data_IF_588923015733
#
_entry.id   IF_588923015733
#
_cell.length_a   1.000
_cell.length_b   1.000
_cell.length_c   1.000
_cell.angle_alpha   90.00
_cell.angle_beta   90.00
_cell.angle_gamma   90.00
#
_symmetry.space_group_name_H-M   'P 1'
#
loop_
_entity.id
_entity.type
_entity.pdbx_description
1 polymer ?
#
# COMPACT_ATOMS: atom_id res chain seq x y z
N UNK A 1 12.77 8.50 13.19
CA UNK A 1 11.54 7.81 12.93
C UNK A 1 10.53 9.14 12.21
N UNK A 2 11.09 10.06 12.23
CA UNK A 2 10.40 11.19 11.00
C UNK A 2 10.01 10.89 9.72
N UNK A 3 10.90 9.79 9.40
CA UNK A 3 10.82 9.15 7.76
C UNK A 3 10.14 8.26 7.83
N UNK A 4 9.77 7.54 8.49
CA UNK A 4 8.56 6.48 8.82
C UNK A 4 6.98 7.49 8.75
N UNK A 5 7.11 7.90 9.29
CA UNK A 5 6.24 8.92 9.63
C UNK A 5 5.62 9.81 7.86
N UNK A 6 6.40 10.43 7.22
CA UNK A 6 6.31 11.00 6.29
C UNK A 6 6.23 9.59 5.09
N UNK A 7 6.54 8.94 5.20
CA UNK A 7 6.63 7.62 4.62
C UNK A 7 4.77 7.21 4.14
N UNK A 8 4.63 6.87 5.58
CA UNK A 8 3.46 5.93 5.30
C UNK A 8 2.13 7.13 5.69
N UNK A 9 2.43 8.21 5.89
CA UNK A 9 1.63 9.69 5.40
C UNK A 9 1.59 9.89 3.70
N UNK A 10 2.53 9.59 2.99
CA UNK A 10 2.62 9.94 1.75
C UNK A 10 2.18 8.66 1.39
N UNK A 11 2.23 7.11 1.79
CA UNK A 11 1.48 6.03 1.12
C UNK A 11 -0.13 6.29 1.51
N UNK A 12 -0.80 6.96 2.44
CA UNK A 12 -2.28 7.13 3.38
C UNK A 12 -2.96 7.71 2.07
N UNK A 13 -1.91 9.02 1.89
CA UNK A 13 -2.55 9.95 0.82
C UNK A 13 -2.85 9.24 -0.28
N UNK A 14 -1.83 8.69 -0.73
CA UNK A 14 -1.52 8.14 -2.60
C UNK A 14 -2.65 7.08 -2.32
N UNK A 15 -2.90 6.58 -1.73
CA UNK A 15 -3.88 5.58 -1.47
C UNK A 15 -5.06 5.94 -1.50
N UNK A 16 -5.29 7.25 -0.80
CA UNK A 16 -6.60 7.74 -1.08
C UNK A 16 -7.22 8.43 -2.24
N UNK A 17 -6.16 8.92 -3.21
CA UNK A 17 -5.98 9.52 -4.50
C UNK A 17 -6.76 8.20 -5.57
N UNK A 18 -5.73 6.93 -4.91
CA UNK A 18 -6.66 5.78 -5.50
C UNK A 18 -7.44 5.14 -5.42
N UNK A 19 -8.31 5.53 -4.58
CA UNK A 19 -9.42 4.93 -3.71
C UNK A 19 -10.45 6.25 -4.94
N UNK A 20 -10.42 7.13 -4.93
CA UNK A 20 -10.57 8.48 -5.70
C UNK A 20 -10.22 8.39 -6.96
N UNK A 21 -9.37 7.44 -7.75
CA UNK A 21 -9.62 6.96 -9.31
C UNK A 21 -8.67 8.00 -9.92
N UNK A 22 -7.12 8.82 -8.81
CA UNK A 22 -6.66 9.63 -9.65
C UNK A 22 -5.13 8.70 -9.53
N UNK A 23 -5.43 7.43 -8.97
CA UNK A 23 -4.04 6.62 -9.26
C UNK A 23 -3.27 7.12 -10.78
N UNK A 24 -1.89 7.00 -10.59
CA UNK A 24 -1.23 6.44 -12.05
C UNK A 24 -0.76 5.24 -12.28
N UNK A 25 -1.92 4.72 -13.37
CA UNK A 25 -1.14 3.49 -13.46
C UNK A 25 -1.12 3.56 -15.33
N UNK A 26 -0.32 2.21 -15.91
CA UNK A 26 0.21 1.80 -17.10
C UNK A 26 -0.48 2.00 -18.22
N UNK A 27 -0.57 2.33 -19.69
CA UNK A 27 -1.36 2.86 -20.64
C UNK A 27 -1.76 1.91 -20.63
N UNK A 28 -1.56 -0.06 -20.38
CA UNK A 28 -2.29 -1.02 -20.93
C UNK A 28 -3.16 -0.89 -19.66
N UNK A 29 -3.39 -0.67 -18.88
CA UNK A 29 -4.42 -0.83 -17.94
C UNK A 29 -5.42 0.47 -18.00
N UNK A 30 -5.27 1.39 -19.10
CA UNK A 30 -6.14 2.69 -19.25
C UNK A 30 -7.45 1.99 -20.25
N UNK A 31 -8.55 2.63 -19.94
CA UNK A 31 -10.02 3.07 -21.37
C UNK A 31 -10.75 1.60 -20.91
N UNK A 32 -10.45 1.07 -19.69
CA UNK A 32 -11.24 -0.73 -19.91
C UNK A 32 -12.41 -0.33 -19.16
N UNK A 33 -13.56 -0.72 -18.78
CA UNK A 33 -14.47 -0.80 -18.24
C UNK A 33 -14.31 -0.98 -16.75
N UNK A 34 -12.99 -1.89 -16.24
CA UNK A 34 -12.88 -2.92 -15.32
C UNK A 34 -11.61 -1.50 -14.92
N UNK A 35 -10.90 -0.71 -15.45
CA UNK A 35 -10.18 0.24 -14.91
C UNK A 35 -10.36 0.92 -13.60
N UNK A 36 -11.48 1.52 -13.38
CA UNK A 36 -11.77 2.25 -12.16
C UNK A 36 -11.66 1.31 -11.13
N UNK A 37 -11.84 -0.20 -11.05
CA UNK A 37 -12.31 -0.69 -10.28
C UNK A 37 -10.84 -1.70 -9.47
N UNK A 38 -9.84 -1.24 -11.00
CA UNK A 38 -8.62 -1.90 -10.51
C UNK A 38 -7.30 -0.70 -10.06
N UNK A 39 -7.60 0.49 -10.14
CA UNK A 39 -7.49 1.76 -9.88
C UNK A 39 -8.15 1.96 -8.01
N UNK A 40 -9.01 1.53 -7.80
CA UNK A 40 -9.70 1.52 -6.31
C UNK A 40 -9.09 0.41 -5.96
N UNK A 41 -8.86 -0.91 -6.17
CA UNK A 41 -8.20 -1.90 -5.48
C UNK A 41 -6.70 -1.71 -5.33
N UNK A 42 -5.77 -0.84 -6.28
CA UNK A 42 -4.67 -0.53 -6.00
C UNK A 42 -4.10 0.72 -5.15
N UNK A 43 -5.39 1.51 -4.35
CA UNK A 43 -5.50 2.40 -3.70
C UNK A 43 -5.63 1.94 -2.24
N UNK A 44 -6.43 0.74 -2.36
CA UNK A 44 -6.86 0.13 -0.80
C UNK A 44 -5.72 -0.68 -0.67
N UNK A 45 -4.56 -0.83 -1.69
CA UNK A 45 -3.19 -1.69 -1.20
C UNK A 45 -2.19 -0.87 -0.52
N UNK A 46 -2.69 0.26 -1.33
CA UNK A 46 -1.91 1.44 -0.48
C UNK A 46 -1.99 1.79 0.84
N UNK A 47 -2.95 1.81 1.04
CA UNK A 47 -3.69 2.06 2.51
C UNK A 47 -3.49 0.80 3.34
N UNK A 48 -3.15 -0.35 2.98
CA UNK A 48 -3.00 -1.45 3.80
C UNK A 48 -1.36 -1.44 3.77
N UNK A 49 -0.94 -0.70 3.38
CA UNK A 49 0.92 -0.69 3.95
C UNK A 49 0.96 1.21 4.40
N UNK A 50 0.09 1.70 4.26
CA UNK A 50 0.56 3.07 4.54
C UNK A 50 -0.21 3.23 6.05
N UNK A 51 -1.40 2.87 6.62
CA UNK A 51 -2.12 3.29 8.08
C UNK A 51 -1.26 1.98 8.87
N UNK A 52 -1.13 0.31 8.78
CA UNK A 52 -0.43 -0.05 9.47
C UNK A 52 1.02 0.68 9.91
N UNK A 53 1.98 1.00 9.30
CA UNK A 53 2.84 1.37 8.98
C UNK A 53 2.77 2.85 9.84
N UNK A 54 1.81 3.94 9.79
CA UNK A 54 1.10 5.50 10.49
C UNK A 54 0.83 4.70 12.06
N UNK A 55 -0.08 3.75 12.14
CA UNK A 55 -0.28 3.29 13.41
C UNK A 55 1.15 3.19 13.89
N UNK A 56 2.12 1.88 13.27
CA UNK A 56 3.44 1.32 14.11
C UNK A 56 3.90 2.56 14.10
N UNK A 57 4.89 3.64 13.63
CA UNK A 57 5.30 4.79 13.97
C UNK A 57 4.98 5.38 15.16
N UNK A 58 3.89 5.77 15.57
CA UNK A 58 2.87 5.73 16.86
C UNK A 58 3.39 5.10 18.02
N UNK A 59 3.01 3.80 17.68
CA UNK A 59 3.42 3.36 19.43
C UNK A 59 4.62 2.47 19.77
N UNK A 60 5.47 2.88 17.89
CA UNK A 60 7.28 2.48 18.45
C UNK A 60 7.61 3.77 19.29
N UNK A 61 7.27 5.51 18.86
CA UNK A 61 7.50 6.35 19.66
C UNK A 61 7.23 6.01 21.17
N UNK A 62 6.60 5.81 21.82
CA UNK A 62 5.89 5.30 22.84
C UNK A 62 7.04 3.71 23.48
N UNK A 63 7.12 2.66 22.90
CA UNK A 63 8.03 1.95 22.95
C UNK A 63 9.52 1.37 22.45
N UNK A 64 10.05 2.68 21.76
CA UNK A 64 11.40 2.19 21.38
C UNK A 64 12.51 2.72 22.68
N UNK A 65 11.62 3.16 23.93
CA UNK A 65 13.23 2.88 25.13
C UNK A 65 13.39 1.66 25.21
N UNK A 66 12.22 0.02 25.24
CA UNK A 66 12.35 -1.10 25.63
C UNK A 66 12.49 -2.04 24.57
N UNK A 67 12.23 -1.58 23.39
CA UNK A 67 11.90 -2.79 22.05
C UNK A 67 13.60 -2.36 21.24
N UNK A 68 14.64 -3.29 21.14
CA UNK A 68 15.34 -2.70 20.23
C UNK A 68 15.12 -2.19 18.48
N UNK A 69 15.94 -1.72 18.18
CA UNK A 69 15.70 -1.20 17.25
C UNK A 69 15.66 -2.18 15.96
N UNK A 70 16.18 -3.24 15.90
CA UNK A 70 16.16 -4.44 15.21
C UNK A 70 14.95 -5.04 15.18
N UNK A 71 14.44 -5.09 15.91
CA UNK A 71 13.29 -6.27 16.38
C UNK A 71 11.75 -5.36 15.06
N UNK A 72 11.85 -3.72 15.70
CA UNK A 72 10.57 -2.48 14.84
C UNK A 72 11.25 -3.19 13.44
N UNK A 73 11.98 -2.82 12.67
CA UNK A 73 12.67 -3.23 11.58
C UNK A 73 11.79 -4.42 11.20
N UNK A 74 11.95 -5.61 11.47
CA UNK A 74 11.34 -6.68 11.39
C UNK A 74 9.64 -7.04 11.25
N UNK A 75 9.23 -5.60 12.21
CA UNK A 75 7.84 -5.58 12.52
C UNK A 75 7.62 -4.81 11.40
N UNK A 76 7.98 -3.81 11.15
CA UNK A 76 7.50 -3.18 10.28
C UNK A 76 8.43 -3.74 8.24
N UNK A 77 8.68 -4.54 8.21
CA UNK A 77 8.51 -5.54 7.04
C UNK A 77 7.45 -6.38 7.47
N UNK A 78 7.37 -7.10 8.19
CA UNK A 78 6.21 -7.98 8.73
C UNK A 78 5.04 -7.57 7.96
N UNK A 79 4.31 -5.93 8.56
CA UNK A 79 3.64 -5.31 8.20
C UNK A 79 3.54 -4.92 6.77
N UNK A 80 4.19 -4.40 5.89
CA UNK A 80 4.46 -4.84 4.58
C UNK A 80 4.08 -5.78 3.16
N UNK A 81 4.10 -7.03 3.95
CA UNK A 81 4.08 -8.26 3.42
C UNK A 81 1.99 -8.48 2.69
N UNK A 82 1.18 -7.86 3.81
CA UNK A 82 -0.03 -8.86 3.27
C UNK A 82 -0.67 -7.20 1.91
N UNK A 83 0.25 -6.26 2.09
CA UNK A 83 0.00 -5.18 1.01
C UNK A 83 0.50 -5.46 -0.51
N UNK A 84 1.79 -6.29 -0.16
CA UNK A 84 2.80 -7.27 -1.22
C UNK A 84 1.38 -8.02 -1.87
N UNK A 85 0.85 -9.09 -1.07
CA UNK A 85 0.57 -10.12 -1.28
C UNK A 85 -0.87 -9.92 -1.95
N UNK A 86 -1.52 -8.86 -2.01
CA UNK A 86 -3.02 -8.31 -2.40
C UNK A 86 -2.57 -7.51 -3.38
N UNK A 87 -1.55 -6.73 -3.64
CA UNK A 87 -1.31 -5.92 -4.94
C UNK A 87 -1.04 -7.44 -5.72
N UNK A 88 -0.11 -8.40 -5.66
CA UNK A 88 0.54 -9.49 -6.74
C UNK A 88 -0.60 -10.11 -7.00
N UNK A 89 -2.12 -10.56 -6.02
CA UNK A 89 -3.26 -10.89 -6.55
C UNK A 89 -4.19 -10.07 -7.46
N UNK A 90 -4.29 -8.90 -6.97
CA UNK A 90 -4.90 -7.85 -8.33
C UNK A 90 -4.16 -7.87 -9.33
N UNK A 91 -2.86 -7.90 -9.43
CA UNK A 91 -2.08 -7.38 -10.99
C UNK A 91 -1.93 -8.65 -11.71
N UNK A 92 -2.35 -9.96 -11.25
CA UNK A 92 -2.28 -11.13 -11.53
C UNK A 92 -3.37 -11.51 -12.30
N UNK A 93 -4.69 -11.09 -11.42
CA UNK A 93 -6.18 -10.96 -11.89
C UNK A 93 -6.39 -10.06 -13.01
N UNK A 94 -5.53 -9.15 -13.41
CA UNK A 94 -5.78 -7.84 -13.89
C UNK A 94 -5.19 -8.18 -14.99
N UNK A 95 -4.18 -8.84 -15.30
CA UNK A 95 -3.07 -9.19 -16.68
C UNK A 95 -3.79 -10.41 -16.92
N UNK A 96 -4.53 -11.10 -16.44
CA UNK A 96 -5.14 -12.76 -17.38
C UNK A 96 -6.14 -11.83 -17.97
N UNK A 97 -7.14 -10.68 -16.86
CA UNK A 97 -8.08 -10.06 -17.64
C UNK A 97 -7.73 -9.66 -19.24
N UNK A 98 -6.76 -8.85 -19.19
CA UNK A 98 -6.45 -8.26 -20.25
C UNK A 98 -5.93 -8.98 -21.33
N UNK A 99 -5.30 -9.90 -20.89
CA UNK A 99 -4.94 -10.79 -21.97
C UNK A 99 -6.09 -11.66 -22.62
N UNK A 100 -7.13 -11.79 -22.66
CA UNK A 100 -8.43 -12.76 -22.59
C UNK A 100 -9.26 -11.55 -23.21
N UNK A 101 -9.21 -10.34 -23.14
CA UNK A 101 -10.00 -9.40 -23.98
C UNK A 101 -9.42 -9.31 -25.46
#
# INVERSE_FOLDING_TARGET
>A
MNVILIMSAFWVIYGIAGILGFQIIRSEYRGHDWTKAYVRLLGVSWLMLGVPWLLFNRIAVHTAANIGTGLLCIILLALAMPSIVFTFFIDKKYRNILKNE
#
